data_IF_387271897044
#
_entry.id   IF_387271897044
#
_cell.length_a   1.000
_cell.length_b   1.000
_cell.length_c   1.000
_cell.angle_alpha   90.00
_cell.angle_beta   90.00
_cell.angle_gamma   90.00
#
_symmetry.space_group_name_H-M   'P 1'
#
loop_
_entity.id
_entity.type
_entity.pdbx_description
1 polymer ?
#
# COMPACT_ATOMS: atom_id res chain seq x y z
N UNK A 1 9.29 -2.82 -11.97
CA UNK A 1 8.76 -2.58 -10.01
C UNK A 1 7.69 -2.39 -9.69
N UNK A 2 7.30 -0.90 -9.61
CA UNK A 2 5.68 -0.97 -8.96
C UNK A 2 4.40 -1.55 -8.89
N UNK A 3 4.37 -1.96 -10.23
CA UNK A 3 3.02 -2.51 -10.80
C UNK A 3 3.14 -4.06 -10.97
N UNK A 4 4.54 -4.64 -10.79
CA UNK A 4 4.51 -6.33 -10.91
C UNK A 4 4.75 -6.17 -12.00
N UNK A 5 5.33 -7.68 -12.71
CA UNK A 5 6.18 -8.27 -13.80
C UNK A 5 6.41 -9.39 -13.18
N UNK A 6 6.85 -10.46 -14.46
CA UNK A 6 7.36 -11.83 -14.19
C UNK A 6 8.85 -11.51 -13.86
N UNK A 7 9.62 -10.34 -14.37
CA UNK A 7 11.04 -10.22 -13.86
C UNK A 7 11.08 -9.43 -12.52
N UNK A 8 9.57 -9.23 -11.33
CA UNK A 8 9.79 -8.62 -10.14
C UNK A 8 8.94 -9.40 -9.40
N UNK A 9 9.00 -10.70 -9.18
CA UNK A 9 8.02 -11.29 -8.25
C UNK A 9 7.78 -10.91 -6.73
N UNK A 10 6.60 -11.15 -6.52
CA UNK A 10 6.48 -10.56 -5.32
C UNK A 10 7.17 -11.49 -4.07
N UNK A 11 7.68 -12.80 -3.85
CA UNK A 11 8.78 -13.68 -3.38
C UNK A 11 9.78 -12.91 -3.15
N UNK A 12 10.40 -12.20 -4.02
CA UNK A 12 11.55 -11.23 -3.66
C UNK A 12 11.54 -10.16 -3.47
N UNK A 13 10.50 -8.75 -4.15
CA UNK A 13 10.29 -8.04 -3.73
C UNK A 13 9.09 -7.34 -2.70
N UNK A 14 8.32 -8.31 -2.23
CA UNK A 14 7.08 -8.54 -1.50
C UNK A 14 5.73 -8.00 -2.56
N UNK A 15 4.64 -7.68 -1.76
CA UNK A 15 3.74 -7.75 -3.40
C UNK A 15 3.67 -6.12 -3.90
N UNK A 16 2.27 -6.06 -4.80
CA UNK A 16 2.24 -4.57 -4.54
C UNK A 16 0.87 -3.92 -4.12
N UNK A 17 0.74 -2.59 -3.88
CA UNK A 17 -0.62 -1.92 -3.36
C UNK A 17 -1.55 -2.47 -4.13
N UNK A 18 -1.29 -2.30 -5.34
CA UNK A 18 -2.45 -2.95 -6.40
C UNK A 18 -3.27 -4.10 -5.98
N UNK A 19 -2.53 -5.06 -4.89
CA UNK A 19 -2.98 -6.27 -4.64
C UNK A 19 -3.77 -6.23 -3.24
N UNK A 20 -3.37 -5.45 -2.76
CA UNK A 20 -4.04 -4.41 -1.47
C UNK A 20 -5.58 -3.65 -1.96
N UNK A 21 -5.07 -2.95 -2.72
CA UNK A 21 -6.26 -1.97 -3.11
C UNK A 21 -7.42 -2.79 -3.94
N UNK A 22 -7.44 -3.82 -4.81
CA UNK A 22 -8.23 -4.91 -5.20
C UNK A 22 -8.26 -5.68 -4.21
N UNK A 23 -7.92 -6.49 -3.11
CA UNK A 23 -8.41 -7.06 -2.09
C UNK A 23 -7.77 -8.71 -3.01
N UNK A 24 -6.90 -9.06 -3.81
CA UNK A 24 -5.93 -10.15 -4.54
C UNK A 24 -6.37 -11.22 -3.51
N UNK A 25 -5.45 -10.64 -2.47
CA UNK A 25 -4.87 -11.90 -1.61
C UNK A 25 -6.01 -12.62 -1.03
N UNK A 26 -7.19 -11.53 -0.31
CA UNK A 26 -8.04 -11.81 0.26
C UNK A 26 -9.35 -12.71 -0.40
N UNK A 27 -9.64 -12.40 -1.71
CA UNK A 27 -10.50 -13.35 -2.67
C UNK A 27 -10.07 -14.40 -2.96
N UNK A 28 -8.62 -14.88 -3.48
CA UNK A 28 -8.44 -16.24 -3.45
C UNK A 28 -7.92 -16.84 -2.17
N UNK A 29 -7.85 -16.27 -0.64
CA UNK A 29 -8.56 -17.05 0.28
C UNK A 29 -9.73 -17.27 0.01
N UNK A 30 -10.94 -16.34 0.19
CA UNK A 30 -12.71 -16.53 0.29
C UNK A 30 -12.89 -17.71 -0.94
N UNK A 31 -12.01 -17.43 -1.84
CA UNK A 31 -12.14 -18.96 -3.15
C UNK A 31 -12.00 -20.20 -2.40
N UNK A 32 -10.81 -20.61 -1.72
CA UNK A 32 -10.50 -21.60 -1.44
C UNK A 32 -11.19 -21.91 -0.02
N UNK A 33 -11.59 -20.91 0.50
CA UNK A 33 -12.17 -21.41 1.54
C UNK A 33 -13.92 -22.17 1.96
N UNK A 34 -14.38 -21.29 0.73
CA UNK A 34 -16.05 -21.89 -0.48
C UNK A 34 -15.20 -23.09 -0.90
N UNK A 35 -14.33 -23.42 -1.15
CA UNK A 35 -13.96 -24.88 -2.12
C UNK A 35 -13.70 -25.53 -0.64
N UNK A 36 -13.49 -25.29 0.10
CA UNK A 36 -13.43 -26.20 1.47
C UNK A 36 -14.44 -26.65 2.10
N UNK A 37 -15.72 -25.54 2.51
CA UNK A 37 -16.72 -25.90 2.53
C UNK A 37 -17.69 -26.67 1.73
N UNK A 38 -17.49 -26.54 0.12
CA UNK A 38 -18.43 -27.27 -0.29
C UNK A 38 -18.10 -29.13 -0.71
N UNK A 39 -16.91 -29.03 0.38
CA UNK A 39 -16.50 -30.49 0.78
C UNK A 39 -16.98 -30.58 2.08
N UNK A 40 -17.81 -30.17 2.74
CA UNK A 40 -18.76 -30.27 4.24
C UNK A 40 -17.64 -30.31 5.06
N UNK A 41 -16.27 -29.60 5.14
CA UNK A 41 -15.38 -29.77 6.02
C UNK A 41 -15.92 -28.66 7.13
N UNK A 42 -15.25 -28.61 8.27
CA UNK A 42 -15.63 -27.69 9.36
C UNK A 42 -15.32 -25.98 8.98
N UNK A 43 -15.66 -25.23 9.33
CA UNK A 43 -14.59 -23.69 9.37
C UNK A 43 -13.15 -23.69 9.68
N UNK A 44 -13.12 -24.48 11.27
CA UNK A 44 -11.54 -24.34 11.30
C UNK A 44 -10.78 -25.23 10.49
N UNK A 45 -11.54 -26.31 10.22
CA UNK A 45 -10.82 -27.49 8.95
C UNK A 45 -10.22 -26.93 7.93
N UNK A 46 -11.83 -25.51 7.22
CA UNK A 46 -11.26 -24.97 6.20
C UNK A 46 -10.02 -23.90 6.30
N UNK A 47 -10.37 -23.39 7.08
CA UNK A 47 -8.95 -22.14 7.13
C UNK A 47 -8.01 -22.33 7.81
N UNK A 48 -7.95 -23.98 8.59
CA UNK A 48 -6.59 -24.50 8.82
C UNK A 48 -5.59 -25.17 7.45
N UNK A 49 -6.20 -25.15 6.51
CA UNK A 49 -5.74 -25.49 5.05
C UNK A 49 -5.36 -23.80 4.29
N UNK A 50 -5.76 -23.25 4.88
CA UNK A 50 -5.20 -21.56 4.56
C UNK A 50 -3.88 -21.65 4.50
N UNK A 51 -2.75 -21.28 4.09
CA UNK A 51 -1.18 -21.17 3.97
C UNK A 51 -1.09 -19.90 4.59
N UNK A 52 -0.49 -19.51 5.67
CA UNK A 52 0.18 -18.60 6.31
C UNK A 52 0.63 -17.73 5.64
N UNK A 53 1.59 -18.62 4.59
CA UNK A 53 2.57 -17.09 4.37
C UNK A 53 0.97 -16.60 2.73
N UNK A 54 0.16 -17.12 2.19
CA UNK A 54 -0.95 -16.15 1.57
C UNK A 54 -1.74 -15.75 2.83
N UNK A 55 -1.72 -15.93 4.13
CA UNK A 55 -2.52 -15.08 4.63
C UNK A 55 -1.65 -14.12 5.30
N UNK A 56 -0.24 -14.18 5.49
CA UNK A 56 0.51 -12.81 5.18
C UNK A 56 0.23 -11.99 4.28
N UNK A 57 0.13 -12.19 3.12
CA UNK A 57 0.69 -11.24 2.02
C UNK A 57 -0.78 -10.58 2.17
N UNK A 58 -2.07 -11.51 2.79
CA UNK A 58 -3.23 -10.32 3.15
C UNK A 58 -3.04 -9.54 4.01
N UNK A 59 -2.10 -9.06 4.08
CA UNK A 59 -1.46 -7.82 5.92
C UNK A 59 -1.33 -6.55 4.91
N UNK A 60 -1.75 -5.35 5.37
CA UNK A 60 -1.18 -4.46 4.94
C UNK A 60 -0.11 -3.83 5.43
N UNK A 61 1.02 -3.89 6.38
CA UNK A 61 1.88 -3.93 7.00
C UNK A 61 2.93 -4.51 5.48
N UNK A 62 2.49 -5.34 4.92
CA UNK A 62 3.30 -5.51 3.43
C UNK A 62 3.35 -5.12 2.36
N UNK A 63 1.96 -4.11 2.31
CA UNK A 63 2.08 -3.07 0.86
C UNK A 63 3.47 -1.92 0.86
N UNK A 64 4.27 -2.16 0.11
CA UNK A 64 4.74 -1.07 -0.18
C UNK A 64 4.49 0.54 -0.17
N UNK A 65 2.97 0.44 -0.07
CA UNK A 65 2.92 1.96 -0.58
C UNK A 65 2.19 2.63 1.26
N UNK A 66 2.74 1.95 2.20
CA UNK A 66 2.93 2.35 3.96
C UNK A 66 3.69 3.24 4.49
N UNK A 67 4.95 2.70 3.49
CA UNK A 67 6.20 3.46 4.45
C UNK A 67 6.15 5.00 4.12
N UNK A 68 7.46 5.24 4.91
CA UNK A 68 7.68 6.78 4.98
C UNK A 68 8.89 7.02 4.91
N UNK A 69 9.91 8.26 4.46
CA UNK A 69 11.01 8.55 3.53
C UNK A 69 12.18 8.48 4.62
N UNK A 70 11.68 8.93 5.83
CA UNK A 70 12.57 8.95 6.43
C UNK A 70 12.43 7.87 7.75
N UNK A 71 11.54 6.75 7.18
CA UNK A 71 11.43 5.48 8.55
C UNK A 71 12.48 4.94 7.37
N UNK A 72 13.57 4.60 8.00
CA UNK A 72 14.91 3.79 7.37
C UNK A 72 14.55 2.25 8.43
N UNK A 73 15.24 1.53 7.48
CA UNK A 73 15.38 0.20 8.19
C UNK A 73 14.42 -0.82 7.33
N UNK A 74 14.63 -1.94 7.81
CA UNK A 74 13.99 -3.31 7.33
C UNK A 74 12.22 -2.61 7.81
N UNK A 75 11.26 -3.58 6.72
CA UNK A 75 9.92 -3.80 7.46
C UNK A 75 10.14 -4.01 8.76
N UNK A 76 10.35 -5.58 9.21
CA UNK A 76 10.68 -5.67 10.65
C UNK A 76 11.11 -5.14 11.59
N UNK A 77 11.82 -3.89 11.25
CA UNK A 77 11.94 -2.79 12.57
C UNK A 77 11.07 -1.77 12.94
N UNK A 78 9.54 -2.06 12.35
CA UNK A 78 8.18 -1.23 11.87
C UNK A 78 7.55 -2.12 12.86
N UNK A 79 6.95 -3.03 12.44
CA UNK A 79 5.61 -4.15 13.24
C UNK A 79 6.10 -5.17 13.47
N UNK A 80 7.46 -5.92 13.77
CA UNK A 80 8.22 -6.93 14.00
C UNK A 80 8.59 -7.90 13.10
N UNK A 81 8.89 -9.12 13.94
CA UNK A 81 9.51 -9.99 13.09
C UNK A 81 8.03 -10.72 13.38
N UNK A 82 7.43 -11.61 11.86
CA UNK A 82 6.19 -12.45 12.15
C UNK A 82 6.71 -13.52 12.70
N UNK A 83 5.77 -13.64 13.88
CA UNK A 83 5.85 -15.37 14.29
C UNK A 83 4.72 -16.19 14.12
N UNK A 84 3.86 -16.30 14.17
CA UNK A 84 2.62 -17.06 13.82
C UNK A 84 1.25 -16.07 13.52
N UNK A 85 0.38 -16.98 12.50
CA UNK A 85 -0.80 -16.33 12.39
C UNK A 85 -1.59 -16.39 13.40
N UNK A 86 -2.45 -15.83 14.02
CA UNK A 86 -3.49 -16.34 14.96
C UNK A 86 -4.24 -16.56 13.98
N UNK A 87 -5.08 -17.00 12.97
CA UNK A 87 -6.09 -17.59 12.45
C UNK A 87 -7.11 -16.36 11.84
N UNK A 88 -8.16 -16.86 10.94
CA UNK A 88 -9.33 -15.47 10.65
C UNK A 88 -10.09 -15.26 11.90
N UNK A 89 -10.43 -14.19 12.25
CA UNK A 89 -11.17 -13.40 12.98
C UNK A 89 -12.64 -13.06 12.11
N UNK A 90 -13.50 -14.30 12.65
CA UNK A 90 -14.77 -14.05 12.41
C UNK A 90 -15.62 -13.14 13.73
N UNK A 91 -16.40 -11.97 13.10
CA UNK A 91 -17.18 -11.31 14.10
C UNK A 91 -18.22 -11.79 14.09
N UNK A 92 -19.22 -11.30 15.18
CA UNK A 92 -20.59 -11.80 15.56
C UNK A 92 -21.36 -10.39 16.76
N UNK A 93 -22.80 -10.17 15.80
CA UNK A 93 -23.40 -9.39 16.49
C UNK A 93 -23.83 -10.48 17.97
N UNK A 94 -25.05 -10.01 18.74
CA UNK A 94 -25.61 -10.93 19.71
C UNK A 94 -26.41 -11.77 19.37
N UNK A 95 -27.07 -11.29 17.86
CA UNK A 95 -27.90 -11.71 17.14
C UNK A 95 -27.59 -13.14 16.14
N UNK A 96 -25.98 -13.45 16.31
CA UNK A 96 -25.14 -14.08 15.49
C UNK A 96 -25.17 -13.95 14.34
N UNK A 97 -25.38 -12.55 13.52
CA UNK A 97 -25.08 -12.55 12.30
C UNK A 97 -23.66 -11.91 12.48
N UNK A 98 -23.47 -12.22 11.09
CA UNK A 98 -21.40 -12.07 10.86
C UNK A 98 -20.92 -10.81 10.18
N UNK A 99 -20.51 -10.04 10.86
CA UNK A 99 -19.55 -8.57 10.83
C UNK A 99 -18.04 -8.56 10.10
N UNK A 100 -18.30 -7.78 9.24
CA UNK A 100 -17.14 -7.67 8.61
C UNK A 100 -16.18 -6.02 9.17
N UNK A 101 -15.05 -6.23 9.62
CA UNK A 101 -14.22 -5.10 9.43
C UNK A 101 -14.46 -4.64 8.08
N UNK A 102 -14.12 -2.51 8.05
CA UNK A 102 -13.83 -2.40 7.03
C UNK A 102 -12.30 -1.80 7.02
N UNK A 103 -11.79 -2.42 6.26
CA UNK A 103 -10.18 -2.68 6.52
C UNK A 103 -9.68 -1.34 5.46
N UNK A 104 -7.96 -0.91 5.95
CA UNK A 104 -7.53 0.29 6.05
C UNK A 104 -7.44 0.87 4.73
N UNK A 105 -8.11 1.46 4.06
CA UNK A 105 -7.29 1.72 2.44
C UNK A 105 -5.84 2.43 2.52
N UNK A 106 -4.72 2.56 1.30
CA UNK A 106 -3.70 2.51 1.02
C UNK A 106 -3.26 3.68 1.69
N UNK A 107 -4.50 5.27 1.50
CA UNK A 107 -3.91 6.35 1.76
C UNK A 107 -4.13 6.78 3.14
N UNK A 108 -4.82 6.52 4.34
CA UNK A 108 -5.00 6.46 5.65
C UNK A 108 -3.65 6.38 6.15
N UNK A 109 -3.27 6.95 7.36
CA UNK A 109 -2.64 6.40 8.99
C UNK A 109 -2.78 5.82 9.62
N UNK A 110 -3.95 7.17 9.84
CA UNK A 110 -5.20 6.10 11.14
C UNK A 110 -6.31 6.00 10.05
N UNK A 111 -7.31 5.34 10.57
CA UNK A 111 -8.48 4.94 10.10
C UNK A 111 -9.11 4.17 11.31
N UNK A 112 -10.86 5.17 11.16
CA UNK A 112 -11.67 4.09 12.54
C UNK A 112 -12.43 3.07 11.94
N UNK A 113 -12.33 2.30 13.49
CA UNK A 113 -12.97 0.48 13.06
C UNK A 113 -14.67 1.11 13.35
N UNK A 114 -14.49 0.36 11.98
CA UNK A 114 -16.31 0.10 11.73
C UNK A 114 -16.43 -1.33 11.32
N UNK A 115 -17.23 -1.93 11.46
CA UNK A 115 -18.11 -3.53 11.42
C UNK A 115 -19.09 -2.98 10.37
N UNK A 116 -19.31 -3.83 9.07
CA UNK A 116 -21.08 -4.20 8.76
C UNK A 116 -20.86 -4.92 8.00
N UNK A 117 -22.16 -5.33 8.34
CA UNK A 117 -22.61 -6.57 8.02
C UNK A 117 -22.67 -6.95 6.10
N UNK A 118 -22.62 -8.31 5.83
CA UNK A 118 -22.78 -8.57 4.00
C UNK A 118 -23.56 -7.26 3.14
N UNK A 119 -24.48 -6.78 3.62
CA UNK A 119 -24.92 -5.74 2.48
C UNK A 119 -24.58 -4.28 2.52
N UNK A 120 -23.29 -4.35 3.62
CA UNK A 120 -22.32 -2.76 3.89
C UNK A 120 -23.22 -1.86 4.96
N UNK A 121 -24.12 -2.64 5.78
CA UNK A 121 -24.43 -1.46 6.62
C UNK A 121 -24.00 -1.63 8.13
N UNK A 122 -23.68 -0.25 8.73
CA UNK A 122 -22.83 -0.27 9.99
C UNK A 122 -23.86 -1.09 11.11
N UNK A 123 -23.19 -1.70 11.64
CA UNK A 123 -23.89 -2.85 12.55
C UNK A 123 -22.84 -1.98 14.09
N UNK A 124 -21.66 -1.89 14.08
CA UNK A 124 -21.27 -1.99 14.84
C UNK A 124 -19.70 -0.87 15.11
N UNK A 125 -19.10 -0.16 16.05
CA UNK A 125 -18.22 0.68 15.63
C UNK A 125 -17.56 0.80 16.87
N UNK A 126 -16.41 1.89 17.30
CA UNK A 126 -15.33 1.81 17.93
C UNK A 126 -15.81 4.00 17.81
N UNK A 127 -16.54 3.97 18.70
CA UNK A 127 -16.99 5.73 19.31
C UNK A 127 -15.75 6.41 19.30
N UNK A 128 -15.67 7.20 19.27
CA UNK A 128 -14.72 8.71 19.10
C UNK A 128 -15.30 9.38 20.57
N UNK A 129 -16.67 9.50 20.51
CA UNK A 129 -16.99 10.30 21.46
C UNK A 129 -18.58 9.38 22.35
N UNK A 130 -18.35 8.87 23.57
CA UNK A 130 -19.07 8.08 23.77
C UNK A 130 -20.52 8.72 24.18
N UNK A 131 -21.20 9.77 24.04
CA UNK A 131 -22.27 10.12 24.87
C UNK A 131 -23.86 9.73 24.17
N UNK A 132 -23.57 9.60 22.94
CA UNK A 132 -24.43 9.22 22.16
C UNK A 132 -24.38 8.01 21.20
N UNK A 133 -23.59 6.89 21.86
CA UNK A 133 -22.70 6.03 21.26
C UNK A 133 -24.30 5.03 21.20
N UNK A 134 -24.47 4.47 19.78
CA UNK A 134 -25.52 3.15 19.78
C UNK A 134 -25.19 2.17 19.01
N UNK A 135 -23.74 2.37 18.52
CA UNK A 135 -22.97 0.80 17.84
C UNK A 135 -21.86 0.71 18.19
N UNK A 136 -21.75 0.43 19.67
CA UNK A 136 -19.96 0.34 20.34
C UNK A 136 -20.57 -1.08 20.69
N UNK A 137 -19.74 -1.52 20.37
CA UNK A 137 -18.89 -3.34 20.65
C UNK A 137 -19.76 -3.65 21.87
N UNK A 138 -20.40 -3.21 23.02
CA UNK A 138 -20.73 -3.41 24.50
C UNK A 138 -22.49 -3.40 24.56
N UNK A 139 -22.58 -2.17 23.40
CA UNK A 139 -24.10 -1.88 23.59
C UNK A 139 -24.61 -3.27 22.29
N UNK A 140 -23.98 -3.59 20.98
CA UNK A 140 -24.07 -4.74 20.20
C UNK A 140 -24.33 -5.45 20.68
N UNK A 141 -23.16 -6.16 21.47
CA UNK A 141 -22.42 -7.59 22.27
C UNK A 141 -21.45 -8.27 21.08
N UNK A 142 -20.91 -7.66 20.68
CA UNK A 142 -20.18 -7.76 19.57
C UNK A 142 -19.01 -8.96 19.84
N UNK A 143 -19.17 -10.41 19.54
CA UNK A 143 -17.97 -11.18 20.19
C UNK A 143 -17.50 -11.89 18.62
N UNK A 144 -15.78 -12.13 18.91
CA UNK A 144 -14.95 -12.37 17.72
C UNK A 144 -14.59 -13.92 17.95
N UNK A 145 -14.75 -15.13 17.78
CA UNK A 145 -13.82 -16.11 16.75
C UNK A 145 -13.18 -16.52 16.25
N UNK A 146 -12.15 -17.55 16.17
CA UNK A 146 -11.09 -17.76 15.52
C UNK A 146 -10.92 -18.93 15.13
N UNK A 147 -10.70 -19.03 13.81
CA UNK A 147 -10.60 -20.74 12.91
C UNK A 147 -9.39 -20.21 12.06
N UNK A 148 -8.43 -21.35 12.23
CA UNK A 148 -7.03 -21.53 11.94
C UNK A 148 -6.15 -20.40 12.84
N UNK A 149 -5.00 -21.55 12.59
CA UNK A 149 -3.80 -20.68 13.17
C UNK A 149 -4.07 -20.62 14.69
N UNK A 150 -2.83 -19.93 15.60
CA UNK A 150 -2.51 -20.20 16.72
C UNK A 150 -4.33 -20.35 17.92
N UNK A 151 -4.50 -19.03 17.76
CA UNK A 151 -5.75 -19.12 18.70
C UNK A 151 -7.36 -19.92 17.58
N UNK A 152 -7.07 -21.09 17.21
CA UNK A 152 -8.27 -21.53 16.57
C UNK A 152 -9.12 -22.13 17.89
N UNK A 153 -10.82 -21.86 17.44
CA UNK A 153 -11.31 -22.59 18.27
C UNK A 153 -12.19 -21.42 19.24
N UNK A 154 -10.87 -20.35 19.73
CA UNK A 154 -10.94 -19.38 20.75
C UNK A 154 -12.05 -18.73 20.42
N UNK A 155 -12.86 -17.78 21.72
CA UNK A 155 -14.50 -17.01 21.06
C UNK A 155 -13.75 -15.92 22.35
N UNK A 156 -13.81 -14.41 22.18
CA UNK A 156 -14.16 -13.50 22.98
C UNK A 156 -15.21 -12.53 22.80
N UNK A 157 -15.34 -12.80 24.27
CA UNK A 157 -16.95 -11.75 24.35
C UNK A 157 -16.56 -10.38 25.38
N UNK A 158 -15.24 -10.88 26.04
CA UNK A 158 -15.09 -9.61 26.51
C UNK A 158 -14.55 -8.13 25.29
N UNK A 159 -15.19 -6.58 25.35
CA UNK A 159 -15.67 -6.00 24.93
C UNK A 159 -13.55 -5.26 24.43
N UNK A 160 -13.06 -5.10 25.42
CA UNK A 160 -11.93 -4.90 25.40
C UNK A 160 -10.84 -5.60 24.43
N UNK A 161 -10.98 -6.94 24.34
CA UNK A 161 -10.37 -8.06 23.45
C UNK A 161 -10.88 -7.55 21.68
N UNK A 162 -12.21 -7.69 21.94
CA UNK A 162 -12.87 -7.80 21.06
C UNK A 162 -12.50 -6.43 19.82
N UNK A 163 -12.33 -5.62 20.68
CA UNK A 163 -11.94 -3.89 20.38
C UNK A 163 -10.69 -4.01 19.48
N UNK A 164 -9.62 -4.90 20.30
CA UNK A 164 -8.31 -4.96 20.16
C UNK A 164 -8.05 -5.93 18.97
N UNK A 165 -8.58 -6.95 18.31
CA UNK A 165 -8.72 -7.79 17.30
C UNK A 165 -9.67 -6.79 16.08
N UNK A 166 -10.30 -6.66 16.52
CA UNK A 166 -11.09 -5.32 15.85
C UNK A 166 -10.61 -3.98 15.28
N UNK A 167 -9.55 -3.83 15.98
CA UNK A 167 -8.29 -3.00 15.35
C UNK A 167 -7.32 -3.49 14.54
N UNK A 168 -7.10 -5.13 14.75
CA UNK A 168 -6.40 -5.41 13.99
C UNK A 168 -6.79 -5.99 12.50
N UNK A 169 -8.30 -6.83 12.87
CA UNK A 169 -8.87 -7.04 11.50
C UNK A 169 -8.66 -5.67 10.61
N UNK A 170 -8.94 -4.18 10.74
CA UNK A 170 -8.41 -3.33 9.79
C UNK A 170 -6.72 -3.09 9.51
N UNK A 171 -6.40 -3.88 9.43
CA UNK A 171 -5.14 -3.82 8.66
C UNK A 171 -5.15 -5.71 8.08
N UNK A 172 -6.10 -6.48 7.98
CA UNK A 172 -5.97 -7.52 7.60
C UNK A 172 -5.84 -8.76 8.11
N UNK A 173 -5.16 -9.49 7.62
CA UNK A 173 -4.87 -10.85 8.56
C UNK A 173 -4.10 -10.49 10.03
N UNK A 174 -4.33 -11.45 11.01
CA UNK A 174 -3.93 -11.17 12.06
C UNK A 174 -2.76 -12.25 12.52
N UNK A 175 -1.58 -11.35 12.85
CA UNK A 175 -0.39 -11.92 13.01
C UNK A 175 0.18 -11.81 14.40
N UNK A 176 0.94 -12.65 15.23
CA UNK A 176 2.09 -12.24 15.98
C UNK A 176 2.96 -11.55 15.79
N UNK A 177 3.84 -10.50 16.47
CA UNK A 177 5.07 -10.05 16.15
C UNK A 177 5.95 -9.93 17.37
N UNK A 178 7.33 -10.53 17.17
CA UNK A 178 8.27 -9.82 18.22
C UNK A 178 8.88 -8.73 17.65
N UNK A 179 8.26 -7.93 18.99
CA UNK A 179 9.34 -6.42 18.95
C UNK A 179 10.52 -6.11 19.68
N UNK A 180 10.54 -7.41 20.47
CA UNK A 180 11.95 -7.17 21.61
C UNK A 180 12.90 -7.59 20.75
N UNK A 181 13.36 -8.33 19.80
CA UNK A 181 14.55 -8.33 19.23
C UNK A 181 15.07 -7.30 18.41
N UNK A 182 14.16 -6.52 17.73
CA UNK A 182 14.79 -5.32 17.12
C UNK A 182 14.64 -4.37 17.95
N UNK A 183 13.74 -3.92 18.91
CA UNK A 183 13.22 -2.95 19.23
C UNK A 183 11.89 -2.18 18.62
N UNK A 184 11.37 -2.95 17.77
CA UNK A 184 10.40 -2.04 16.58
C UNK A 184 9.69 -0.92 17.25
N UNK A 185 9.16 -0.50 16.56
CA UNK A 185 8.88 1.03 16.65
C UNK A 185 7.06 1.20 16.40
N UNK A 186 6.83 0.53 15.66
CA UNK A 186 5.32 0.08 15.41
C UNK A 186 4.86 0.97 14.45
N UNK A 187 4.95 1.38 13.46
CA UNK A 187 5.46 2.06 12.77
C UNK A 187 6.16 1.40 11.63
N UNK A 188 4.83 1.34 9.99
CA UNK A 188 5.13 0.78 8.76
C UNK A 188 6.53 1.45 8.02
N UNK A 189 7.05 0.22 7.57
CA UNK A 189 8.22 0.85 6.53
C UNK A 189 7.64 0.46 4.82
N UNK A 190 8.28 0.56 4.20
CA UNK A 190 8.53 0.22 2.78
C UNK A 190 9.42 -1.10 2.48
N UNK A 191 8.60 -1.67 1.45
CA UNK A 191 9.77 -3.12 0.64
C UNK A 191 11.02 -2.58 -0.07
N UNK A 192 11.36 -3.30 -0.52
CA UNK A 192 12.56 -3.43 -1.52
C UNK A 192 12.06 -2.69 -2.37
N UNK A 193 10.82 -2.91 -3.21
CA UNK A 193 9.81 -2.96 -4.09
C UNK A 193 9.85 -1.03 -4.12
N UNK A 194 9.50 -0.53 -3.08
CA UNK A 194 9.49 0.49 -2.92
C UNK A 194 9.98 1.54 -2.61
N UNK A 195 11.72 1.24 -1.89
CA UNK A 195 12.72 2.11 -2.20
C UNK A 195 13.55 1.74 -3.48
N UNK A 196 13.27 1.06 -4.56
CA UNK A 196 13.86 0.75 -5.83
C UNK A 196 12.91 1.59 -6.78
N UNK A 197 11.68 1.58 -6.41
CA UNK A 197 10.67 2.52 -7.52
C UNK A 197 11.18 3.93 -7.53
N UNK A 198 11.36 4.24 -5.70
CA UNK A 198 11.53 6.00 -5.47
C UNK A 198 12.61 6.38 -5.86
N UNK A 199 13.88 5.59 -5.79
CA UNK A 199 15.04 5.47 -6.39
C UNK A 199 15.24 6.10 -7.93
N UNK A 200 15.00 4.98 -8.69
CA UNK A 200 14.86 5.21 -9.90
C UNK A 200 14.19 6.12 -10.60
N UNK A 201 13.17 6.46 -10.27
CA UNK A 201 11.79 7.24 -10.63
C UNK A 201 12.60 8.69 -10.40
N UNK A 202 13.19 9.21 -9.37
CA UNK A 202 13.84 10.68 -8.73
C UNK A 202 14.99 10.34 -9.67
N UNK A 203 16.32 9.54 -9.95
CA UNK A 203 17.38 9.27 -10.76
C UNK A 203 16.74 9.60 -12.80
N UNK A 204 16.10 9.38 -12.68
CA UNK A 204 15.20 9.37 -14.35
C UNK A 204 15.28 10.59 -14.34
N UNK A 205 14.79 11.13 -13.25
CA UNK A 205 14.04 12.67 -13.80
C UNK A 205 15.36 13.27 -14.08
N UNK A 206 16.38 13.12 -12.91
CA UNK A 206 17.50 13.79 -12.66
C UNK A 206 18.24 13.58 -14.24
N UNK A 207 18.20 12.45 -14.83
CA UNK A 207 19.19 11.78 -15.41
C UNK A 207 18.41 13.05 -17.14
N UNK A 208 17.03 12.94 -17.34
CA UNK A 208 16.06 13.80 -18.15
C UNK A 208 17.48 15.22 -18.12
N UNK A 209 16.85 15.76 -16.86
CA UNK A 209 17.85 16.95 -17.02
C UNK A 209 19.23 17.07 -17.37
N UNK A 210 20.05 16.37 -17.00
CA UNK A 210 21.22 15.97 -17.33
C UNK A 210 21.63 16.01 -19.11
N UNK A 211 20.71 15.53 -19.60
CA UNK A 211 20.30 15.06 -21.01
C UNK A 211 20.12 16.26 -21.69
N UNK A 212 19.22 17.14 -21.26
CA UNK A 212 18.63 18.23 -21.82
C UNK A 212 20.06 19.30 -21.82
N UNK A 213 20.36 19.43 -20.97
CA UNK A 213 21.65 20.42 -20.40
C UNK A 213 23.09 19.96 -21.52
N UNK A 214 23.21 18.43 -21.19
CA UNK A 214 24.38 18.03 -22.46
C UNK A 214 24.31 17.93 -23.95
N UNK A 215 22.93 17.92 -24.13
CA UNK A 215 22.46 17.86 -25.55
C UNK A 215 22.49 19.16 -26.03
N UNK A 216 22.35 20.31 -24.96
CA UNK A 216 22.13 21.55 -25.16
C UNK A 216 23.66 22.09 -25.64
N UNK A 217 24.69 21.90 -24.55
CA UNK A 217 25.72 22.19 -24.32
C UNK A 217 27.13 21.67 -26.01
N UNK A 218 26.04 20.24 -26.60
CA UNK A 218 27.00 19.78 -27.40
C UNK A 218 26.46 20.46 -29.10
N UNK A 219 25.48 21.00 -28.93
CA UNK A 219 24.76 21.84 -30.25
C UNK A 219 25.27 23.06 -30.50
N UNK A 220 25.12 23.87 -29.03
CA UNK A 220 25.17 25.32 -29.06
C UNK A 220 26.91 25.61 -28.44
N UNK A 221 28.06 24.64 -28.87
CA UNK A 221 28.93 24.71 -28.15
C UNK A 221 29.77 25.89 -28.73
N UNK A 222 29.62 26.44 -29.79
CA UNK A 222 29.91 27.55 -30.54
C UNK A 222 29.84 28.63 -29.88
N UNK A 223 29.08 28.79 -28.97
CA UNK A 223 28.52 29.98 -28.29
C UNK A 223 27.94 29.36 -26.38
N UNK A 224 29.08 28.69 -26.18
CA UNK A 224 28.87 28.49 -24.97
C UNK A 224 29.92 29.27 -24.17
N UNK A 225 30.54 29.89 -24.66
CA UNK A 225 31.42 31.23 -24.09
C UNK A 225 30.60 32.46 -24.49
N UNK A 226 29.87 32.63 -24.93
CA UNK A 226 28.98 34.05 -25.32
C UNK A 226 28.30 33.75 -26.57
N UNK A 227 28.08 34.62 -27.05
CA UNK A 227 27.45 34.98 -28.50
C UNK A 227 28.52 35.89 -29.18
N UNK A 228 28.63 35.98 -30.71
CA UNK A 228 29.39 37.24 -31.56
C UNK A 228 29.60 38.27 -30.81
N UNK A 229 29.98 39.03 -30.76
CA UNK A 229 29.67 40.68 -30.08
C UNK A 229 29.30 41.44 -31.36
N UNK A 230 29.30 41.10 -32.67
CA UNK A 230 29.20 41.68 -33.57
C UNK A 230 27.86 41.63 -34.60
N UNK A 231 26.97 40.51 -33.45
CA UNK A 231 25.85 40.27 -34.20
C UNK A 231 24.70 40.65 -34.28
N UNK A 232 24.41 42.05 -35.07
CA UNK A 232 23.54 42.80 -34.70
C UNK A 232 22.63 42.72 -36.13
N UNK A 233 23.20 42.77 -37.26
CA UNK A 233 22.32 42.65 -38.69
C UNK A 233 21.96 41.51 -38.75
N UNK A 234 21.74 40.09 -38.22
CA UNK A 234 21.59 38.70 -38.46
C UNK A 234 19.79 39.00 -37.60
N UNK A 235 19.51 39.12 -36.76
CA UNK A 235 18.34 39.22 -36.13
C UNK A 235 17.49 40.25 -36.04
N UNK A 236 17.44 41.29 -36.96
CA UNK A 236 16.71 42.41 -37.63
C UNK A 236 15.46 41.53 -38.24
N UNK A 237 14.23 41.93 -38.11
CA UNK A 237 13.37 41.63 -38.44
C UNK A 237 12.95 41.93 -40.08
N UNK A 238 13.08 41.07 -41.01
CA UNK A 238 12.84 41.07 -42.62
C UNK A 238 14.14 41.38 -43.01
N UNK A 239 15.27 41.21 -42.33
CA UNK A 239 16.96 41.21 -42.92
C UNK A 239 16.90 40.46 -44.23
N UNK A 240 16.41 39.44 -44.38
CA UNK A 240 16.54 38.33 -44.82
C UNK A 240 15.41 37.32 -45.18
N UNK A 241 15.44 36.12 -45.98
CA UNK A 241 14.01 35.50 -46.43
C UNK A 241 13.90 34.21 -45.84
N UNK A 242 15.09 33.73 -45.43
CA UNK A 242 15.15 33.08 -44.14
C UNK A 242 16.23 33.44 -42.78
N UNK A 243 15.61 32.84 -42.07
CA UNK A 243 16.28 33.19 -40.52
C UNK A 243 17.78 32.40 -40.79
N UNK A 244 19.06 32.88 -40.06
CA UNK A 244 20.17 31.98 -39.77
C UNK A 244 20.93 31.84 -40.55
N UNK A 245 20.61 32.34 -41.87
CA UNK A 245 21.24 32.27 -43.63
C UNK A 245 21.84 34.02 -44.28
N UNK A 246 22.56 33.99 -44.37
CA UNK A 246 23.12 35.78 -44.87
C UNK A 246 23.16 35.41 -46.24
N UNK A 247 23.01 34.35 -46.66
CA UNK A 247 22.85 34.39 -48.28
C UNK A 247 21.36 34.30 -49.13
N UNK A 248 20.13 34.96 -48.44
CA UNK A 248 19.41 35.34 -48.44
C UNK A 248 19.03 36.90 -48.36
N UNK A 249 20.17 37.67 -48.30
CA UNK A 249 19.60 38.85 -47.91
C UNK A 249 18.63 39.44 -48.85
N UNK A 250 17.44 40.48 -48.10
CA UNK A 250 16.28 40.92 -48.99
C UNK A 250 16.69 42.12 -49.71
N UNK A 251 16.50 41.89 -50.98
CA UNK A 251 16.83 43.16 -52.03
C UNK A 251 15.77 44.61 -51.25
N UNK A 252 16.43 45.53 -51.17
CA UNK A 252 15.64 47.06 -51.26
C UNK A 252 14.93 47.11 -52.18
N UNK A 253 13.66 47.57 -52.74
CA UNK A 253 12.73 47.75 -52.95
C UNK A 253 12.79 49.31 -53.05
#
# INVERSE_FOLDING_TARGET
MWYGSAATPIELFGPTRYQWDQGYFQQEIEKRVRSGEAENLSLSQVWSKISEKLAFYDYIGNNPAKGGLFRAGAMDNGDGIAVGWLGHAVFKDKEGHELFVRRMPTFFETFPVVLVDGEGIVRADVPFRRAESKYSVEQVGVTVEFYGGELDGASFSDPATVKKYARRAQLGEIFEFDRATLKSDGVFRSSPRGWFTFGHTTFALIFFFGHIWHGARTLFRDVFAGIDPDLDAEVEFGAFQKLGDPSTKRQAV
#
